data_IF_992089644500
#
_entry.id   IF_992089644500
#
_cell.length_a   1.000
_cell.length_b   1.000
_cell.length_c   1.000
_cell.angle_alpha   90.00
_cell.angle_beta   90.00
_cell.angle_gamma   90.00
#
_symmetry.space_group_name_H-M   'P 1'
#
loop_
_entity.id
_entity.type
_entity.pdbx_description
1 polymer ?
#
# COMPACT_ATOMS: atom_id res chain seq x y z
N UNK A 1 13.08 -21.81 28.34
CA UNK A 1 14.34 -21.31 27.97
C UNK A 1 14.44 -20.07 26.99
N UNK A 2 14.31 -18.69 28.08
CA UNK A 2 14.54 -17.58 27.07
C UNK A 2 15.38 -17.67 26.59
N UNK A 3 15.79 -17.85 24.61
CA UNK A 3 16.95 -17.67 23.77
C UNK A 3 17.18 -15.72 24.44
N UNK A 4 18.25 -16.00 25.18
CA UNK A 4 18.97 -14.27 25.14
C UNK A 4 18.80 -14.04 24.18
N UNK A 5 17.71 -12.64 24.26
CA UNK A 5 17.86 -11.77 22.55
C UNK A 5 19.40 -11.61 22.02
N UNK A 6 19.58 -11.71 20.67
CA UNK A 6 20.62 -11.29 20.11
C UNK A 6 21.57 -10.31 20.58
N UNK A 7 22.85 -10.38 21.20
CA UNK A 7 23.74 -9.33 22.23
C UNK A 7 23.71 -8.54 20.86
N UNK A 8 23.27 -7.07 21.55
CA UNK A 8 23.00 -5.64 21.17
C UNK A 8 22.46 -4.96 20.20
N UNK A 9 20.70 -5.57 20.02
CA UNK A 9 20.24 -4.75 19.82
C UNK A 9 19.57 -3.82 20.80
N UNK A 10 19.68 -2.39 20.98
CA UNK A 10 19.14 -1.32 21.51
C UNK A 10 17.56 -1.95 21.53
N UNK A 11 17.10 -1.65 21.99
CA UNK A 11 15.39 -1.89 22.20
C UNK A 11 14.86 -0.56 22.92
N UNK A 12 14.23 0.38 22.27
CA UNK A 12 14.17 1.68 22.98
C UNK A 12 12.34 1.93 22.68
N UNK A 13 11.76 2.26 23.57
CA UNK A 13 10.51 2.59 24.05
C UNK A 13 9.68 3.01 23.13
N UNK A 14 8.67 2.60 22.48
CA UNK A 14 7.81 3.34 21.30
C UNK A 14 7.48 4.87 21.02
N UNK A 15 6.80 5.36 22.83
CA UNK A 15 6.00 6.23 22.95
C UNK A 15 6.92 7.12 23.30
N UNK A 16 8.11 6.74 24.42
CA UNK A 16 9.15 7.97 25.00
C UNK A 16 10.74 8.06 24.90
N UNK A 17 11.15 6.71 23.54
CA UNK A 17 12.48 6.61 23.60
C UNK A 17 13.12 6.21 24.77
N UNK A 18 13.01 5.91 25.49
CA UNK A 18 13.67 5.81 26.81
C UNK A 18 14.37 4.01 26.46
N UNK A 19 15.69 4.07 26.98
CA UNK A 19 16.23 2.72 26.17
C UNK A 19 16.39 1.90 27.24
N UNK A 20 15.15 1.11 26.84
CA UNK A 20 15.29 -0.48 27.59
C UNK A 20 15.87 -1.97 27.89
N UNK A 21 16.99 -1.21 27.16
CA UNK A 21 18.46 -2.54 27.73
C UNK A 21 18.56 -2.08 29.58
N UNK A 22 18.39 -4.05 29.63
CA UNK A 22 18.62 -4.02 30.99
C UNK A 22 17.37 -3.95 31.90
N UNK A 23 16.19 -3.43 31.18
CA UNK A 23 15.00 -3.23 32.12
C UNK A 23 14.42 -4.59 32.47
N UNK A 24 14.35 -4.90 34.02
CA UNK A 24 13.77 -6.10 34.36
C UNK A 24 11.79 -5.54 34.58
N UNK A 25 11.14 -4.59 34.76
CA UNK A 25 10.01 -4.30 34.87
C UNK A 25 9.14 -4.46 32.98
N UNK A 26 7.77 -5.20 33.71
CA UNK A 26 7.02 -5.18 32.57
C UNK A 26 6.61 -3.20 31.81
N UNK A 27 7.16 -2.66 32.36
CA UNK A 27 6.35 -1.06 32.32
C UNK A 27 8.22 0.06 31.78
N UNK A 28 7.52 0.47 31.47
CA UNK A 28 8.47 1.36 30.61
C UNK A 28 8.64 2.48 32.27
N UNK A 29 9.78 2.78 32.85
CA UNK A 29 10.03 3.76 33.39
C UNK A 29 9.70 5.20 33.64
N UNK A 30 9.44 5.80 32.42
CA UNK A 30 10.05 7.07 31.87
C UNK A 30 8.12 7.46 31.20
N UNK A 31 7.25 6.28 30.80
CA UNK A 31 6.08 6.71 30.22
C UNK A 31 4.94 5.98 31.23
N UNK A 32 5.20 4.73 31.48
CA UNK A 32 4.45 3.51 32.43
C UNK A 32 3.67 2.30 31.14
N UNK A 33 4.20 2.95 29.77
CA UNK A 33 3.82 2.00 28.66
C UNK A 33 4.04 0.47 29.38
N UNK A 34 3.11 -0.47 28.51
CA UNK A 34 3.66 -2.26 29.02
C UNK A 34 4.48 -2.56 27.98
N UNK A 35 5.32 -3.56 28.35
CA UNK A 35 5.88 -3.97 27.45
C UNK A 35 5.88 -5.45 27.19
N UNK A 36 5.10 -6.19 27.02
CA UNK A 36 4.58 -7.64 27.23
C UNK A 36 4.62 -7.84 25.45
N UNK A 37 4.81 -6.86 24.72
CA UNK A 37 4.86 -6.74 23.67
C UNK A 37 6.58 -7.34 23.09
N UNK A 38 7.53 -6.81 24.17
CA UNK A 38 8.99 -7.76 23.96
C UNK A 38 9.10 -9.32 24.23
N UNK A 39 8.37 -9.71 25.30
CA UNK A 39 8.50 -11.48 25.43
C UNK A 39 7.31 -12.01 24.25
N UNK A 40 6.54 -11.51 23.92
CA UNK A 40 5.59 -12.39 22.90
C UNK A 40 6.13 -13.00 21.48
N UNK A 41 6.25 -14.42 21.58
CA UNK A 41 7.20 -15.07 20.71
C UNK A 41 6.27 -14.78 19.14
N UNK A 42 5.36 -14.64 19.11
CA UNK A 42 4.73 -14.64 17.78
C UNK A 42 4.65 -13.27 16.84
N UNK A 43 4.67 -12.99 16.01
CA UNK A 43 4.34 -11.71 15.48
C UNK A 43 2.74 -11.03 15.87
N UNK A 44 2.33 -9.67 15.61
CA UNK A 44 1.51 -9.21 16.06
C UNK A 44 0.69 -9.30 14.50
N UNK A 45 1.78 -9.34 13.64
CA UNK A 45 0.94 -8.90 12.32
C UNK A 45 0.04 -10.48 11.72
N UNK A 46 -1.41 -10.33 11.68
CA UNK A 46 -2.33 -11.44 11.31
C UNK A 46 -1.54 -12.10 10.41
N UNK A 47 -1.46 -11.24 9.42
CA UNK A 47 -0.76 -11.83 8.03
C UNK A 47 0.24 -12.81 8.05
N UNK A 48 0.97 -13.10 9.10
CA UNK A 48 2.55 -13.54 8.94
C UNK A 48 1.82 -15.08 9.42
N UNK A 49 0.63 -15.41 10.37
CA UNK A 49 0.36 -16.41 10.70
C UNK A 49 -0.67 -16.89 9.52
N UNK A 50 -0.79 -16.37 8.55
CA UNK A 50 -1.88 -16.85 7.43
C UNK A 50 -2.13 -18.18 7.20
N UNK A 51 -1.16 -18.94 7.09
CA UNK A 51 -1.27 -20.79 7.35
C UNK A 51 -1.95 -20.91 8.51
N UNK A 52 -1.71 -20.31 9.76
CA UNK A 52 -2.77 -21.40 10.60
C UNK A 52 -4.07 -20.41 11.05
N UNK A 53 -4.16 -19.25 10.56
CA UNK A 53 -5.34 -18.52 10.90
C UNK A 53 -6.34 -18.59 9.34
N UNK A 54 -5.98 -18.95 8.23
CA UNK A 54 -6.77 -18.56 7.29
C UNK A 54 -6.42 -17.39 6.61
N UNK A 55 -6.37 -17.50 4.97
CA UNK A 55 -5.72 -16.19 4.51
C UNK A 55 -6.65 -15.20 4.13
N UNK A 56 -7.78 -15.22 3.92
CA UNK A 56 -8.63 -14.17 3.77
C UNK A 56 -8.74 -13.59 4.92
N UNK A 57 -8.90 -14.31 6.33
CA UNK A 57 -9.20 -14.04 7.65
C UNK A 57 -7.89 -12.93 7.97
N UNK A 58 -6.67 -13.91 7.82
CA UNK A 58 -5.81 -12.78 8.40
C UNK A 58 -5.16 -11.26 7.50
N UNK A 59 -5.71 -11.56 5.87
CA UNK A 59 -5.94 -10.28 5.15
C UNK A 59 -6.36 -9.37 5.42
N UNK A 60 -7.77 -9.62 5.96
CA UNK A 60 -8.75 -8.48 6.59
C UNK A 60 -8.11 -7.83 7.83
N UNK A 61 -7.88 -9.19 8.37
CA UNK A 61 -7.57 -8.51 9.95
C UNK A 61 -5.76 -7.48 9.90
N UNK A 62 -5.24 -7.78 8.88
CA UNK A 62 -4.10 -6.84 8.69
C UNK A 62 -4.34 -5.92 8.36
N UNK A 63 -5.63 -5.43 7.28
CA UNK A 63 -6.04 -4.29 6.41
C UNK A 63 -6.66 -3.44 7.44
N UNK A 64 -7.29 -4.09 8.57
CA UNK A 64 -7.97 -3.16 9.83
C UNK A 64 -6.87 -2.67 10.62
N UNK A 65 -6.10 -3.71 10.56
CA UNK A 65 -4.77 -3.49 11.83
C UNK A 65 -3.89 -2.27 11.16
N UNK A 66 -3.62 -2.43 9.93
CA UNK A 66 -3.23 -0.87 9.65
C UNK A 66 -3.71 0.35 9.51
N UNK A 67 -5.54 0.11 9.46
CA UNK A 67 -6.10 1.50 8.95
C UNK A 67 -6.49 2.31 10.01
N UNK A 68 -6.51 1.36 11.33
CA UNK A 68 -7.37 1.28 12.31
C UNK A 68 -6.27 1.24 13.46
N UNK A 69 -5.86 1.21 13.33
CA UNK A 69 -4.89 0.81 14.52
C UNK A 69 -3.15 0.54 14.42
N UNK A 70 -2.89 1.65 13.60
CA UNK A 70 -1.73 2.11 12.98
C UNK A 70 -0.23 1.96 13.90
N UNK A 71 -0.63 2.86 14.46
CA UNK A 71 0.63 3.07 16.14
C UNK A 71 0.84 1.56 16.81
N UNK A 72 -0.23 0.44 17.07
CA UNK A 72 -0.20 -0.57 17.75
C UNK A 72 0.76 -1.38 16.21
N UNK A 73 0.30 -1.38 15.13
CA UNK A 73 0.92 -1.87 13.97
C UNK A 73 2.06 -1.71 13.80
N UNK A 74 3.02 -0.48 13.80
CA UNK A 74 4.18 -0.17 13.85
C UNK A 74 5.24 -0.28 15.41
N UNK A 75 4.68 -0.58 16.33
CA UNK A 75 5.28 -1.50 17.54
C UNK A 75 5.52 -3.09 16.84
N UNK A 76 5.05 -3.21 16.04
CA UNK A 76 5.45 -4.67 15.48
C UNK A 76 6.71 -4.59 15.00
N UNK A 77 7.42 -3.28 15.13
CA UNK A 77 8.96 -3.33 14.33
C UNK A 77 9.76 -3.85 15.27
N UNK A 78 9.61 -3.83 16.31
CA UNK A 78 10.32 -4.05 17.70
C UNK A 78 10.39 -5.71 17.53
N UNK A 79 9.62 -6.90 16.85
CA UNK A 79 9.32 -8.24 16.37
C UNK A 79 10.12 -8.32 14.93
N UNK A 80 10.53 -9.53 15.62
CA UNK A 80 10.70 -10.30 13.70
C UNK A 80 9.70 -9.90 12.94
N UNK A 81 9.67 -9.50 11.97
CA UNK A 81 8.75 -9.74 10.63
C UNK A 81 9.50 -10.06 9.33
N UNK A 82 8.50 -10.73 8.45
CA UNK A 82 9.31 -11.71 7.92
C UNK A 82 9.07 -10.41 6.03
N UNK A 83 9.92 -10.79 5.84
CA UNK A 83 10.00 -9.57 4.35
C UNK A 83 9.05 -10.45 3.23
N UNK A 84 9.47 -11.60 3.23
CA UNK A 84 8.64 -12.58 2.22
C UNK A 84 7.54 -12.41 2.52
N UNK A 85 6.56 -12.57 3.70
CA UNK A 85 4.93 -12.56 4.28
C UNK A 85 4.84 -10.67 3.70
N UNK A 86 5.46 -9.89 3.91
CA UNK A 86 5.28 -8.53 3.67
C UNK A 86 4.95 -8.64 2.14
N UNK A 87 6.27 -8.66 1.51
CA UNK A 87 5.92 -8.84 -0.38
C UNK A 87 4.52 -9.54 -0.59
N UNK A 88 4.58 -10.63 0.24
CA UNK A 88 3.20 -11.47 -0.19
C UNK A 88 1.84 -10.79 -0.02
N UNK A 89 2.05 -10.09 1.19
CA UNK A 89 1.16 -9.51 1.09
C UNK A 89 1.03 -7.87 0.45
N UNK A 90 1.83 -7.53 -0.26
CA UNK A 90 1.68 -6.20 -1.27
C UNK A 90 1.35 -7.06 -2.62
N UNK A 91 1.54 -7.75 -2.92
CA UNK A 91 0.97 -8.90 -3.84
C UNK A 91 -0.27 -9.00 -3.81
N UNK A 92 -0.82 -9.60 -3.12
CA UNK A 92 -2.48 -9.77 -2.38
C UNK A 92 -3.30 -8.63 -2.77
N UNK A 93 -2.66 -7.12 -2.08
CA UNK A 93 -3.22 -5.81 -1.99
C UNK A 93 -2.95 -5.76 -4.10
N UNK A 94 -2.50 -5.48 -4.32
CA UNK A 94 -1.87 -5.13 -5.82
C UNK A 94 -2.92 -5.95 -6.60
N UNK A 95 -2.59 -7.04 -6.44
CA UNK A 95 -3.75 -8.16 -7.60
C UNK A 95 -5.16 -7.54 -6.97
N UNK A 96 -5.53 -7.41 -5.80
CA UNK A 96 -7.00 -7.07 -5.54
C UNK A 96 -7.63 -5.62 -6.11
N UNK A 97 -6.41 -4.93 -6.11
CA UNK A 97 -6.66 -3.40 -6.48
C UNK A 97 -7.01 -3.53 -8.03
N UNK A 98 -6.34 -4.33 -8.50
CA UNK A 98 -6.61 -4.53 -10.26
C UNK A 98 -7.20 -5.34 -10.36
N UNK A 99 -8.19 -6.06 -9.52
CA UNK A 99 -9.02 -6.76 -9.52
C UNK A 99 -10.47 -6.00 -9.76
N UNK A 100 -10.37 -5.15 -8.65
CA UNK A 100 -11.47 -4.23 -8.34
C UNK A 100 -11.69 -2.99 -9.66
N UNK A 101 -10.31 -2.54 -10.25
CA UNK A 101 -9.71 -1.80 -11.67
C UNK A 101 -10.89 -2.53 -12.92
N UNK A 102 -10.42 -4.07 -13.05
CA UNK A 102 -11.25 -4.39 -13.69
C UNK A 102 -12.22 -4.74 -13.84
N UNK A 103 -13.04 -5.06 -12.65
CA UNK A 103 -14.60 -5.35 -12.36
C UNK A 103 -15.16 -3.12 -13.05
N UNK A 104 -14.38 -2.25 -12.54
CA UNK A 104 -14.92 -1.24 -12.69
C UNK A 104 -15.00 -0.93 -14.22
N UNK A 105 -13.64 -1.65 -14.80
CA UNK A 105 -14.02 -1.69 -16.68
C UNK A 105 -15.15 -2.39 -17.12
N UNK A 106 -15.51 -3.80 -16.64
CA UNK A 106 -16.11 -4.44 -17.07
C UNK A 106 -17.89 -3.62 -16.91
N UNK A 107 -17.74 -3.16 -15.95
CA UNK A 107 -18.85 -2.10 -15.51
C UNK A 107 -19.57 -1.30 -16.69
N UNK A 108 -18.44 -0.36 -16.72
CA UNK A 108 -18.23 0.64 -17.59
C UNK A 108 -18.60 -0.06 -19.15
N UNK A 109 -17.74 -0.93 -19.83
CA UNK A 109 -18.04 -1.43 -20.71
C UNK A 109 -19.59 -2.01 -21.19
N UNK A 110 -20.31 -3.00 -19.87
CA UNK A 110 -21.43 -2.84 -19.94
C UNK A 110 -22.44 -1.90 -19.57
N UNK A 111 -22.22 -0.74 -19.58
CA UNK A 111 -23.20 0.34 -19.06
C UNK A 111 -22.97 1.10 -20.63
N UNK A 112 -21.56 1.36 -21.00
CA UNK A 112 -21.17 2.35 -21.90
C UNK A 112 -20.39 1.58 -23.24
N UNK A 113 -20.47 0.60 -23.86
CA UNK A 113 -19.57 0.18 -24.87
C UNK A 113 -18.89 0.87 -25.63
N UNK A 114 -19.49 1.84 -26.44
CA UNK A 114 -19.24 3.08 -26.97
C UNK A 114 -17.75 3.36 -26.92
N UNK A 115 -18.11 4.02 -25.48
CA UNK A 115 -16.76 4.82 -24.83
C UNK A 115 -15.59 3.99 -24.58
N UNK A 116 -15.39 2.24 -24.53
CA UNK A 116 -14.26 1.62 -24.69
C UNK A 116 -13.50 1.60 -26.23
N UNK A 117 -14.72 1.42 -27.10
CA UNK A 117 -14.10 1.49 -28.14
C UNK A 117 -13.50 2.91 -28.45
N UNK A 118 -14.22 4.04 -27.82
CA UNK A 118 -13.65 5.25 -28.31
C UNK A 118 -12.17 5.53 -27.96
N UNK A 119 -12.41 4.99 -26.50
CA UNK A 119 -11.15 4.87 -26.09
C UNK A 119 -9.85 3.73 -26.41
N UNK A 120 -10.42 3.01 -27.75
CA UNK A 120 -8.82 2.18 -28.05
C UNK A 120 -8.92 0.71 -27.41
N UNK A 121 -9.88 1.13 -26.37
CA UNK A 121 -9.43 -0.17 -24.91
C UNK A 121 -10.20 -1.37 -25.43
N UNK A 122 -9.93 -2.09 -26.08
CA UNK A 122 -11.00 -3.46 -26.59
C UNK A 122 -9.66 -4.57 -26.74
N UNK A 123 -9.55 -5.67 -26.20
CA UNK A 123 -8.98 -6.36 -26.49
C UNK A 123 -7.15 -6.44 -26.16
N UNK A 124 -5.97 -6.51 -26.95
CA UNK A 124 -4.69 -6.48 -26.54
C UNK A 124 -4.70 -5.09 -25.80
N UNK A 125 -5.05 -3.81 -26.09
CA UNK A 125 -4.60 -2.59 -25.21
C UNK A 125 -5.02 -2.63 -23.55
N UNK A 126 -6.55 -3.08 -23.39
CA UNK A 126 -6.75 -3.21 -22.15
C UNK A 126 -5.92 -4.16 -21.29
N UNK A 127 -5.60 -5.58 -21.96
CA UNK A 127 -4.34 -6.15 -21.13
C UNK A 127 -3.14 -5.46 -21.23
N UNK A 128 -2.83 -4.51 -22.06
CA UNK A 128 -1.13 -3.83 -21.98
C UNK A 128 -1.67 -2.83 -20.53
N UNK A 129 -2.68 -1.79 -20.88
CA UNK A 129 -2.87 -0.90 -19.79
C UNK A 129 -2.94 -1.75 -18.54
N UNK A 130 -3.90 -2.92 -18.42
CA UNK A 130 -3.78 -3.53 -16.97
C UNK A 130 -2.20 -4.16 -16.84
N UNK A 131 -1.82 -4.41 -17.15
CA UNK A 131 -0.18 -4.89 -16.92
C UNK A 131 0.62 -3.36 -16.53
N UNK A 132 0.69 -2.29 -17.20
CA UNK A 132 1.64 -1.35 -17.30
C UNK A 132 0.96 -0.64 -15.53
N UNK A 133 -0.50 -0.41 -15.55
CA UNK A 133 -1.02 -0.42 -14.25
C UNK A 133 -1.10 -1.00 -13.29
N UNK A 134 -0.41 -2.42 -13.13
CA UNK A 134 -0.10 -3.56 -12.18
C UNK A 134 1.26 -3.45 -11.73
N UNK A 135 1.77 -3.08 -13.39
CA UNK A 135 3.64 -2.79 -12.97
C UNK A 135 3.89 -1.31 -11.80
N UNK A 136 3.05 -0.17 -12.44
CA UNK A 136 3.10 0.92 -11.96
C UNK A 136 2.56 0.87 -10.11
N UNK A 137 1.87 0.24 -9.93
CA UNK A 137 0.90 -0.57 -8.64
C UNK A 137 2.17 -0.90 -7.73
N UNK A 138 2.95 -1.69 -8.24
CA UNK A 138 3.69 -2.74 -7.87
C UNK A 138 4.90 -1.76 -7.18
N UNK A 139 5.64 -1.08 -8.42
CA UNK A 139 6.73 0.22 -8.04
C UNK A 139 6.21 1.20 -7.17
N UNK A 140 5.21 1.96 -7.39
CA UNK A 140 4.41 2.65 -6.53
C UNK A 140 4.50 2.09 -4.81
N UNK A 141 3.81 0.52 -4.33
CA UNK A 141 3.80 0.20 -2.98
C UNK A 141 4.63 -0.09 -2.79
N UNK A 142 6.26 -0.27 -3.54
CA UNK A 142 7.70 -0.70 -3.11
C UNK A 142 8.49 1.03 -2.75
N UNK A 143 8.13 2.36 -3.25
CA UNK A 143 8.52 2.91 -3.21
C UNK A 143 9.12 3.64 -1.70
N UNK A 144 8.65 3.59 -1.27
CA UNK A 144 8.52 4.16 0.29
C UNK A 144 9.87 3.28 1.37
N UNK A 145 10.05 1.29 0.58
CA UNK A 145 10.85 1.18 1.15
C UNK A 145 12.43 1.28 1.20
N UNK A 146 12.48 2.94 0.19
CA UNK A 146 13.70 3.53 -0.05
C UNK A 146 14.03 4.10 0.89
N UNK A 147 12.80 5.20 1.67
CA UNK A 147 13.21 5.84 2.69
C UNK A 147 12.81 5.04 3.79
N UNK A 148 12.57 4.00 4.52
CA UNK A 148 12.61 3.73 5.61
C UNK A 148 13.84 2.61 6.11
N UNK A 149 15.09 2.84 5.43
CA UNK A 149 16.78 2.61 5.95
C UNK A 149 17.34 3.14 6.33
N UNK A 150 16.76 4.02 7.65
CA UNK A 150 17.69 5.02 7.97
C UNK A 150 19.24 4.08 8.57
N UNK A 151 20.65 4.75 8.13
CA UNK A 151 21.59 4.26 8.79
C UNK A 151 21.82 4.46 10.32
N UNK A 152 21.40 4.84 10.93
CA UNK A 152 21.22 4.82 12.17
C UNK A 152 20.74 3.71 12.94
N UNK A 153 20.08 2.93 12.95
CA UNK A 153 19.01 1.77 12.76
C UNK A 153 20.01 0.56 12.95
N UNK A 154 20.49 -0.11 14.00
CA UNK A 154 20.76 -1.47 13.83
C UNK A 154 20.07 -2.39 12.12
N UNK A 155 20.85 -3.00 11.67
CA UNK A 155 20.46 -3.34 9.88
C UNK A 155 19.05 -4.40 10.31
N UNK A 156 19.16 -5.21 11.21
CA UNK A 156 18.02 -5.66 11.65
C UNK A 156 16.33 -5.25 11.98
N UNK A 157 16.57 -3.67 12.57
CA UNK A 157 15.51 -2.83 12.62
C UNK A 157 15.22 -2.30 11.21
N UNK A 158 16.47 -2.21 10.50
CA UNK A 158 15.66 -1.30 8.94
C UNK A 158 15.57 -2.11 8.10
N UNK A 159 15.69 -3.66 8.51
CA UNK A 159 15.19 -4.80 7.78
C UNK A 159 13.95 -4.78 8.16
N UNK A 160 13.21 -4.69 9.42
CA UNK A 160 12.13 -4.92 9.92
C UNK A 160 10.91 -3.82 9.09
N UNK A 161 11.18 -2.51 9.38
CA UNK A 161 11.15 -0.89 8.89
C UNK A 161 11.00 -1.36 7.13
N UNK A 162 11.46 -1.94 6.66
CA UNK A 162 11.70 -2.17 5.47
C UNK A 162 10.19 -3.20 5.14
N UNK A 163 10.12 -4.12 5.83
CA UNK A 163 8.95 -5.26 5.80
C UNK A 163 7.72 -4.69 6.43
N UNK A 164 7.72 -3.94 7.30
CA UNK A 164 6.78 -2.93 7.71
C UNK A 164 5.93 -1.78 6.34
N UNK A 165 7.06 -1.74 5.62
CA UNK A 165 6.37 -0.56 4.55
C UNK A 165 5.58 -1.40 3.64
N UNK A 166 5.77 -2.28 3.12
CA UNK A 166 5.19 -3.16 2.49
C UNK A 166 3.66 -3.54 2.84
N UNK A 167 2.96 -3.83 4.01
CA UNK A 167 1.96 -3.48 4.89
C UNK A 167 1.37 -1.97 4.61
N UNK A 168 1.62 -0.36 4.34
CA UNK A 168 1.05 0.33 4.54
C UNK A 168 0.11 0.32 3.31
N UNK A 169 0.14 -0.47 2.45
CA UNK A 169 -0.21 -0.29 1.29
C UNK A 169 -1.85 -0.93 1.42
N UNK A 170 -2.44 -1.52 2.68
CA UNK A 170 -3.47 -1.74 2.87
C UNK A 170 -4.89 -0.92 2.52
N UNK A 171 -4.17 0.54 2.78
CA UNK A 171 -5.62 1.00 2.16
C UNK A 171 -6.02 1.16 0.92
N UNK A 172 -5.28 0.58 -0.31
CA UNK A 172 -5.18 -0.18 -1.70
C UNK A 172 -6.58 -0.93 -1.54
N UNK A 173 -6.99 -1.87 -0.01
CA UNK A 173 -8.32 -2.57 -0.40
C UNK A 173 -9.42 -2.28 -0.62
N UNK A 174 -9.48 -0.77 -0.15
CA UNK A 174 -10.77 -0.04 -0.06
C UNK A 174 -11.29 0.54 -1.90
N UNK A 175 -10.17 0.15 -2.58
CA UNK A 175 -10.49 0.22 -4.05
C UNK A 175 -11.66 -0.54 -4.46
N UNK A 176 -12.27 -1.51 -3.91
CA UNK A 176 -13.08 -2.32 -4.82
C UNK A 176 -14.39 -1.37 -4.25
N UNK A 177 -14.54 -0.12 -2.94
CA UNK A 177 -15.70 0.70 -3.39
C UNK A 177 -16.14 1.38 -4.71
N UNK A 178 -15.02 1.45 -4.90
CA UNK A 178 -15.24 2.71 -6.41
C UNK A 178 -16.03 2.01 -7.57
N UNK A 179 -15.64 1.12 -8.05
CA UNK A 179 -16.45 0.02 -8.84
C UNK A 179 -18.06 -0.12 -8.31
N UNK A 180 -18.27 -0.41 -6.83
CA UNK A 180 -19.71 -0.57 -6.28
C UNK A 180 -20.12 0.51 -6.12
N UNK A 181 -19.57 1.68 -5.98
CA UNK A 181 -20.31 2.41 -5.60
C UNK A 181 -20.67 3.52 -7.04
N UNK A 182 -19.76 3.14 -8.69
CA UNK A 182 -20.43 2.97 -10.14
C UNK A 182 -21.53 2.18 -10.15
N UNK A 183 -21.51 0.88 -9.99
CA UNK A 183 -22.52 0.27 -10.32
C UNK A 183 -24.01 0.46 -9.54
N UNK A 184 -23.72 0.65 -8.26
CA UNK A 184 -24.68 1.18 -7.71
C UNK A 184 -25.74 2.44 -8.01
N UNK A 185 -24.73 3.48 -8.28
CA UNK A 185 -25.12 4.67 -9.07
C UNK A 185 -25.85 4.19 -10.53
N UNK A 186 -25.28 3.61 -11.35
CA UNK A 186 -26.12 3.06 -12.67
C UNK A 186 -27.38 2.46 -12.47
N UNK A 187 -27.42 1.77 -11.23
CA UNK A 187 -28.92 0.99 -10.90
C UNK A 187 -29.93 1.77 -10.18
N UNK A 188 -29.66 3.09 -9.48
CA UNK A 188 -30.08 3.98 -9.31
C UNK A 188 -30.91 5.08 -9.95
N UNK A 189 -29.93 5.51 -10.99
CA UNK A 189 -30.38 6.74 -12.03
C UNK A 189 -30.90 6.26 -13.07
N UNK A 190 -30.29 5.01 -13.53
CA UNK A 190 -30.62 4.30 -14.74
C UNK A 190 -29.51 5.03 -15.89
N UNK A 191 -29.89 4.34 -17.56
CA UNK A 191 -28.82 5.02 -17.97
C UNK A 191 -29.41 6.41 -18.82
N UNK A 192 -28.52 7.50 -17.90
CA UNK A 192 -28.73 8.56 -18.34
C UNK A 192 -28.19 8.54 -19.73
N UNK A 193 -28.98 10.20 -20.34
CA UNK A 193 -28.21 10.95 -21.25
C UNK A 193 -26.95 11.12 -21.46
N UNK A 194 -26.44 11.82 -20.00
CA UNK A 194 -25.24 12.32 -19.48
C UNK A 194 -24.74 11.36 -18.33
N UNK A 195 -24.39 10.35 -18.76
CA UNK A 195 -23.80 9.34 -17.82
C UNK A 195 -22.54 9.88 -17.17
N UNK A 196 -21.64 10.76 -17.54
CA UNK A 196 -19.97 11.48 -17.56
C UNK A 196 -19.82 12.33 -16.33
N UNK A 197 -21.05 13.23 -15.82
CA UNK A 197 -20.49 13.96 -15.15
C UNK A 197 -21.34 13.09 -13.40
N UNK A 198 -22.93 11.85 -13.45
CA UNK A 198 -22.76 11.34 -12.33
C UNK A 198 -21.98 10.20 -12.43
N UNK A 199 -20.97 9.50 -13.11
CA UNK A 199 -19.63 8.99 -13.11
C UNK A 199 -19.08 8.93 -12.21
N UNK A 200 -18.63 10.74 -12.68
CA UNK A 200 -17.48 11.45 -11.77
C UNK A 200 -17.72 11.65 -10.76
N UNK A 201 -18.94 12.06 -10.31
CA UNK A 201 -19.41 12.42 -8.95
C UNK A 201 -19.15 11.16 -7.91
N UNK A 202 -19.72 9.99 -8.68
CA UNK A 202 -19.75 9.05 -8.02
C UNK A 202 -18.72 8.40 -7.36
N UNK A 203 -17.52 7.88 -8.01
CA UNK A 203 -15.97 7.32 -8.09
C UNK A 203 -15.30 8.11 -7.88
N UNK A 204 -15.17 9.66 -8.28
CA UNK A 204 -14.19 10.59 -7.51
C UNK A 204 -13.79 10.42 -5.95
N UNK A 205 -15.06 10.74 -5.52
CA UNK A 205 -14.57 10.55 -3.82
C UNK A 205 -14.34 9.52 -3.22
N UNK A 206 -14.75 8.26 -3.61
CA UNK A 206 -13.85 7.10 -2.73
C UNK A 206 -12.41 6.98 -3.54
N UNK A 207 -12.33 7.15 -4.77
CA UNK A 207 -10.97 7.42 -5.03
C UNK A 207 -10.34 7.78 -4.08
N UNK A 208 -10.69 9.62 -4.30
CA UNK A 208 -9.83 10.39 -3.63
C UNK A 208 -9.43 10.02 -2.27
N UNK A 209 -11.02 9.93 -1.25
CA UNK A 209 -10.55 8.53 -0.26
C UNK A 209 -9.12 8.05 0.27
N UNK A 210 -9.56 6.62 -1.02
CA UNK A 210 -8.65 5.82 -0.96
C UNK A 210 -6.92 6.38 -0.79
N UNK A 211 -7.09 7.41 -1.34
CA UNK A 211 -5.78 8.00 -1.85
C UNK A 211 -5.28 8.68 -0.71
N UNK A 212 -5.96 9.47 -0.59
CA UNK A 212 -6.00 10.29 1.45
C UNK A 212 -5.56 9.74 2.41
N UNK A 213 -6.25 8.01 2.10
CA UNK A 213 -6.18 6.86 3.42
C UNK A 213 -4.60 6.35 3.12
N UNK A 214 -4.27 6.25 1.97
CA UNK A 214 -2.90 5.76 1.56
C UNK A 214 -1.81 6.69 1.62
N UNK A 215 -1.98 7.73 1.45
CA UNK A 215 -1.05 8.90 1.99
C UNK A 215 -0.60 8.94 3.58
N UNK A 216 -2.02 8.70 4.32
CA UNK A 216 -2.23 9.59 5.70
C UNK A 216 -1.40 8.54 6.17
N UNK A 217 -1.54 6.71 6.19
CA UNK A 217 -0.90 5.74 6.47
C UNK A 217 0.73 5.90 6.08
N UNK A 218 1.63 6.32 4.84
CA UNK A 218 2.65 6.96 4.95
C UNK A 218 2.82 7.84 5.32
N UNK A 219 2.03 9.00 5.79
CA UNK A 219 2.75 9.93 7.07
C UNK A 219 3.04 9.35 8.51
N UNK A 220 2.09 8.56 8.87
CA UNK A 220 2.14 7.76 10.12
C UNK A 220 3.50 6.88 10.49
N UNK A 221 3.42 5.86 9.45
CA UNK A 221 4.83 5.20 9.51
C UNK A 221 5.64 5.97 9.15
N UNK A 222 5.99 6.80 8.56
CA UNK A 222 7.34 8.23 8.93
C UNK A 222 7.56 8.85 9.91
N UNK A 223 6.75 9.49 11.05
CA UNK A 223 6.37 9.71 11.93
C UNK A 223 6.93 8.73 12.69
N UNK A 224 6.50 7.63 13.20
CA UNK A 224 6.61 6.26 14.00
C UNK A 224 8.22 5.83 13.75
N UNK A 225 8.55 5.70 12.52
CA UNK A 225 9.73 4.38 12.07
C UNK A 225 10.27 5.70 12.31
N UNK A 226 10.49 6.67 11.08
CA UNK A 226 12.11 8.02 11.36
C UNK A 226 11.94 8.69 12.65
N UNK A 227 11.41 9.00 13.10
CA UNK A 227 11.54 9.87 14.33
C UNK A 227 12.08 11.13 14.70
N UNK A 228 12.28 11.86 13.20
CA UNK A 228 13.26 12.68 12.42
C UNK A 228 12.27 13.90 12.03
N UNK A 229 11.74 15.22 12.48
CA UNK A 229 11.05 15.99 11.61
C UNK A 229 11.18 16.20 10.33
N UNK A 230 12.53 16.32 9.94
CA UNK A 230 12.96 16.91 9.01
C UNK A 230 12.67 15.39 7.60
N UNK A 231 13.50 14.61 8.20
CA UNK A 231 12.96 12.86 7.20
C UNK A 231 11.58 12.70 7.60
N UNK A 232 11.03 13.08 8.15
CA UNK A 232 9.43 12.62 8.08
C UNK A 232 8.73 13.85 6.65
N UNK A 233 9.37 14.98 7.01
CA UNK A 233 8.53 15.88 5.80
C UNK A 233 8.84 15.78 4.91
N UNK A 234 10.69 15.23 4.61
CA UNK A 234 11.09 14.45 3.16
C UNK A 234 10.34 13.37 2.65
N UNK A 235 9.61 12.42 3.44
CA UNK A 235 8.20 11.24 2.98
C UNK A 235 7.23 11.69 2.80
N UNK A 236 6.98 12.59 3.04
CA UNK A 236 5.46 13.71 3.34
C UNK A 236 5.14 14.21 1.91
N UNK A 237 6.91 15.10 1.43
CA UNK A 237 6.52 15.51 0.63
C UNK A 237 7.16 15.47 -0.57
N UNK A 238 8.37 14.56 -0.89
CA UNK A 238 8.78 13.54 -1.67
C UNK A 238 8.58 12.30 -2.57
N UNK A 239 7.87 11.99 -1.38
CA UNK A 239 7.01 10.60 -2.15
C UNK A 239 5.74 10.50 -3.24
N UNK A 240 5.06 11.83 -2.75
CA UNK A 240 3.82 11.92 -3.50
C UNK A 240 4.40 12.34 -5.07
N UNK A 241 5.10 12.85 -5.18
CA UNK A 241 5.78 13.84 -7.06
C UNK A 241 6.12 13.02 -7.63
N UNK A 242 7.21 12.17 -6.34
CA UNK A 242 7.87 10.32 -7.30
C UNK A 242 7.47 9.96 -7.39
N UNK A 243 6.02 9.54 -6.57
CA UNK A 243 4.96 8.18 -7.18
C UNK A 243 4.11 8.99 -8.83
N UNK A 244 3.78 10.06 -8.74
CA UNK A 244 3.15 11.01 -9.99
C UNK A 244 4.10 10.92 -11.03
N UNK A 245 5.17 10.99 -10.97
CA UNK A 245 6.29 11.15 -12.08
C UNK A 245 6.57 9.51 -12.44
N UNK A 246 6.85 8.34 -11.43
CA UNK A 246 6.87 7.36 -11.31
C UNK A 246 6.14 6.68 -12.68
N UNK A 247 4.75 7.09 -12.36
CA UNK A 247 3.64 6.62 -12.61
C UNK A 247 3.11 7.40 -14.42
N UNK A 248 3.70 8.47 -14.35
CA UNK A 248 3.80 9.33 -15.98
C UNK A 248 4.86 8.41 -16.53
N UNK A 249 5.77 8.43 -16.20
CA UNK A 249 6.97 7.25 -16.59
C UNK A 249 6.45 6.39 -17.18
N UNK A 250 5.72 5.29 -16.52
CA UNK A 250 5.80 3.81 -16.83
C UNK A 250 4.54 3.97 -17.96
N UNK A 251 3.70 4.77 -17.63
CA UNK A 251 2.55 4.97 -18.80
C UNK A 251 2.84 5.44 -20.11
N UNK A 252 3.67 6.25 -19.92
CA UNK A 252 4.55 7.56 -21.35
C UNK A 252 5.14 6.82 -21.97
N UNK A 253 6.71 5.85 -21.21
CA UNK A 253 7.34 5.06 -22.20
C UNK A 253 6.36 4.16 -23.33
N UNK A 254 5.84 3.10 -22.70
CA UNK A 254 5.02 2.06 -23.40
C UNK A 254 4.12 2.87 -24.98
N UNK A 255 3.70 4.06 -24.40
CA UNK A 255 3.12 5.00 -25.21
C UNK A 255 3.64 5.25 -26.37
N UNK A 256 5.33 6.04 -26.30
CA UNK A 256 6.11 6.32 -26.97
C UNK A 256 6.63 5.29 -27.76
N UNK A 257 6.74 3.85 -27.53
CA UNK A 257 7.43 2.90 -28.26
C UNK A 257 5.79 2.62 -28.69
N UNK A 258 4.85 2.53 -28.59
CA UNK A 258 4.15 1.70 -29.77
C UNK A 258 3.51 2.83 -30.63
N UNK A 259 3.96 4.52 -30.81
CA UNK A 259 4.18 5.38 -31.50
C UNK A 259 4.64 4.69 -32.26
N UNK A 260 6.08 4.77 -31.77
CA UNK A 260 7.60 4.80 -32.79
C UNK A 260 7.34 3.63 -33.45
N UNK A 261 6.72 2.62 -32.40
CA UNK A 261 6.95 1.60 -33.62
C UNK A 261 5.72 1.47 -34.76
N UNK A 262 4.40 2.25 -34.77
CA UNK A 262 3.62 2.74 -35.83
C UNK A 262 4.19 3.72 -36.78
N UNK A 263 4.41 4.58 -36.61
CA UNK A 263 5.26 5.33 -37.62
C UNK A 263 6.33 4.38 -38.25
N UNK A 264 6.90 3.50 -38.05
CA UNK A 264 8.14 2.71 -38.72
C UNK A 264 7.27 1.70 -39.62
N UNK A 265 6.13 0.85 -38.86
CA UNK A 265 5.39 0.51 -39.60
C UNK A 265 4.36 1.05 -40.93
N UNK A 266 4.16 2.47 -40.66
CA UNK A 266 3.37 3.46 -41.30
C UNK A 266 4.45 3.57 -42.97
N UNK A 267 5.82 3.52 -42.50
CA UNK A 267 6.82 4.31 -43.23
C UNK A 267 7.38 3.62 -44.18
N UNK A 268 6.75 1.92 -43.66
CA UNK A 268 7.27 1.16 -44.69
C UNK A 268 6.08 0.67 -45.68
N UNK A 269 5.06 1.27 -45.85
CA UNK A 269 3.94 1.36 -47.01
C UNK A 269 3.95 2.28 -47.62
#
# INVERSE_FOLDING_TARGET
MVSEPPAGIELFCPECDYNLRGLTSDRCPECGLKLDFIDAPESPVPWERRAQLGRLRTYWQTVFLVLFRTKLFCRAMYRPVSYRAARRFQYVTVLHTLAALFLGLLSLQWQRPDLLQQLWLTGWPLVAVGAITGLALLALTGLPSYFFHPRWLPVELQNRAVALCYYANAPLAASALVPLASIAAYHAVGPPRDLQPVLVLVTAPPTVLVLLMWWSIWNQFAKYLLRRPTRVAVVTWLLPPLGLLLTAFLLAVPALVALYIALIVSSLR
#
